data_IF_541267459744
#
_entry.id   IF_541267459744
#
_cell.length_a   1.000
_cell.length_b   1.000
_cell.length_c   1.000
_cell.angle_alpha   90.00
_cell.angle_beta   90.00
_cell.angle_gamma   90.00
#
_symmetry.space_group_name_H-M   'P 1'
#
loop_
_entity.id
_entity.type
_entity.pdbx_description
1 polymer ?
#
# COMPACT_ATOMS: atom_id res chain seq x y z
N UNK A 1 -70.16 -84.05 -21.46
CA UNK A 1 -69.11 -84.74 -21.46
C UNK A 1 -68.82 -85.49 -19.90
N UNK A 2 -69.68 -86.59 -19.91
CA UNK A 2 -68.37 -88.24 -19.57
C UNK A 2 -67.08 -87.71 -19.17
N UNK A 3 -66.87 -88.38 -18.32
CA UNK A 3 -66.89 -89.95 -17.49
C UNK A 3 -66.05 -90.81 -18.41
N UNK A 4 -65.07 -91.56 -18.48
CA UNK A 4 -65.03 -93.13 -17.02
C UNK A 4 -63.21 -92.66 -16.31
N UNK A 5 -63.23 -93.64 -15.70
CA UNK A 5 -63.48 -94.53 -14.89
C UNK A 5 -62.32 -95.36 -13.76
N UNK A 6 -62.53 -95.67 -12.25
CA UNK A 6 -62.29 -96.83 -11.46
C UNK A 6 -61.15 -96.13 -10.98
N UNK A 7 -60.52 -97.39 -10.06
CA UNK A 7 -61.02 -98.31 -9.20
C UNK A 7 -60.80 -98.94 -7.95
N UNK A 8 -61.42 -99.86 -7.70
CA UNK A 8 -61.19 -100.60 -6.17
C UNK A 8 -60.12 -101.03 -6.03
N UNK A 9 -59.48 -101.74 -4.65
CA UNK A 9 -59.96 -102.87 -3.61
C UNK A 9 -59.58 -102.53 -1.95
N UNK A 10 -60.43 -104.09 -1.50
CA UNK A 10 -61.22 -103.65 -0.32
C UNK A 10 -60.34 -104.80 0.72
N UNK A 11 -60.49 -104.05 1.47
CA UNK A 11 -60.20 -104.49 3.03
C UNK A 11 -59.21 -105.06 4.15
N UNK A 12 -58.96 -105.53 5.10
CA UNK A 12 -60.01 -105.61 6.27
C UNK A 12 -59.62 -104.78 6.99
N UNK A 13 -60.33 -104.90 8.44
CA UNK A 13 -60.70 -104.13 9.82
C UNK A 13 -59.21 -105.10 10.71
N UNK A 14 -58.79 -104.50 11.74
CA UNK A 14 -60.29 -104.04 12.42
C UNK A 14 -59.19 -102.59 13.66
N UNK A 15 -60.52 -102.52 14.70
CA UNK A 15 -60.55 -101.63 16.06
C UNK A 15 -59.52 -100.46 16.08
N UNK A 16 -60.30 -99.93 17.15
CA UNK A 16 -59.82 -99.30 18.73
C UNK A 16 -59.40 -97.42 18.16
N UNK A 17 -60.52 -96.62 19.23
CA UNK A 17 -59.82 -95.83 20.11
C UNK A 17 -58.53 -95.02 19.91
N UNK A 18 -58.68 -93.43 19.52
CA UNK A 18 -57.19 -92.56 19.29
C UNK A 18 -57.48 -91.29 19.02
N UNK A 19 -58.40 -91.05 18.82
CA UNK A 19 -58.82 -89.64 18.08
C UNK A 19 -59.19 -88.24 18.43
N UNK A 20 -59.16 -88.05 20.22
CA UNK A 20 -58.89 -87.14 21.03
C UNK A 20 -57.51 -86.82 21.24
N UNK A 21 -56.60 -87.80 21.58
CA UNK A 21 -55.36 -87.61 22.46
C UNK A 21 -54.42 -87.04 20.91
N UNK A 22 -54.47 -87.10 19.69
CA UNK A 22 -53.57 -86.42 18.44
C UNK A 22 -53.85 -85.21 18.37
N UNK A 23 -54.69 -84.41 18.39
CA UNK A 23 -55.20 -83.29 18.41
C UNK A 23 -54.64 -82.29 19.33
N UNK A 24 -54.94 -82.79 20.50
CA UNK A 24 -54.08 -82.46 22.04
C UNK A 24 -52.71 -82.34 21.67
N UNK A 25 -51.88 -83.71 21.28
CA UNK A 25 -50.62 -83.74 21.09
C UNK A 25 -49.45 -82.55 20.25
N UNK A 26 -50.54 -82.29 18.95
CA UNK A 26 -50.31 -81.28 17.92
C UNK A 26 -50.68 -80.13 18.26
N UNK A 27 -51.39 -79.62 18.78
CA UNK A 27 -51.69 -78.12 19.95
C UNK A 27 -50.60 -77.95 20.89
N UNK A 28 -50.20 -79.30 21.62
CA UNK A 28 -48.89 -79.42 22.64
C UNK A 28 -47.69 -78.70 21.50
N UNK A 29 -47.21 -79.61 20.95
CA UNK A 29 -46.10 -79.64 19.48
C UNK A 29 -45.91 -78.20 19.30
N UNK A 30 -47.16 -77.55 18.80
CA UNK A 30 -47.23 -76.05 18.38
C UNK A 30 -46.99 -75.07 19.18
N UNK A 31 -47.39 -75.87 20.82
CA UNK A 31 -47.73 -74.54 21.82
C UNK A 31 -46.25 -74.76 22.09
N UNK A 32 -45.55 -76.00 22.21
CA UNK A 32 -43.91 -76.33 22.72
C UNK A 32 -42.96 -75.21 21.90
N UNK A 33 -43.34 -75.84 20.46
CA UNK A 33 -42.29 -74.91 19.79
C UNK A 33 -42.37 -73.22 19.40
N UNK A 34 -43.84 -72.98 19.72
CA UNK A 34 -44.29 -71.43 19.94
C UNK A 34 -43.36 -71.23 21.48
N UNK A 35 -43.23 -71.72 22.35
CA UNK A 35 -42.84 -71.47 23.29
C UNK A 35 -41.26 -71.33 23.33
N UNK A 36 -40.72 -72.01 22.52
CA UNK A 36 -39.27 -72.00 22.40
C UNK A 36 -38.93 -71.60 21.51
N UNK A 37 -39.65 -71.10 20.40
CA UNK A 37 -38.98 -69.28 19.59
C UNK A 37 -39.87 -68.43 20.46
N UNK A 38 -40.38 -67.84 21.32
CA UNK A 38 -40.60 -67.15 22.21
C UNK A 38 -39.37 -66.81 23.33
N UNK A 39 -39.02 -68.17 23.55
CA UNK A 39 -37.92 -68.01 24.57
C UNK A 39 -36.38 -67.81 23.96
N UNK A 40 -36.58 -68.01 22.51
CA UNK A 40 -35.18 -67.49 21.77
C UNK A 40 -35.35 -66.13 21.25
N UNK A 41 -36.48 -66.16 20.77
CA UNK A 41 -36.52 -64.92 20.38
C UNK A 41 -36.57 -63.47 21.20
N UNK A 42 -37.06 -63.57 22.52
CA UNK A 42 -37.16 -62.15 23.43
C UNK A 42 -36.14 -62.00 23.61
N UNK A 43 -34.85 -62.53 24.47
CA UNK A 43 -33.70 -62.48 24.68
C UNK A 43 -33.07 -61.66 23.20
N UNK A 44 -33.12 -62.55 22.11
CA UNK A 44 -32.61 -62.16 20.61
C UNK A 44 -32.92 -60.38 20.55
N UNK A 45 -34.10 -59.85 20.89
CA UNK A 45 -34.98 -59.26 20.38
C UNK A 45 -34.20 -58.09 21.31
N UNK A 46 -34.13 -58.25 23.08
CA UNK A 46 -33.77 -57.19 23.76
C UNK A 46 -31.83 -57.37 23.80
N UNK A 47 -31.07 -58.29 23.22
CA UNK A 47 -29.78 -58.24 22.39
C UNK A 47 -29.80 -57.47 21.51
N UNK A 48 -30.63 -57.20 20.51
CA UNK A 48 -31.14 -56.57 19.04
C UNK A 48 -31.16 -55.26 19.41
N UNK A 49 -32.10 -54.31 20.96
CA UNK A 49 -32.13 -53.19 21.01
C UNK A 49 -31.56 -52.89 22.18
N UNK A 50 -30.71 -53.78 22.82
CA UNK A 50 -29.35 -52.88 23.25
C UNK A 50 -28.55 -52.60 22.71
N UNK A 51 -28.01 -53.70 21.44
CA UNK A 51 -27.16 -53.53 21.04
C UNK A 51 -27.30 -52.11 19.74
N UNK A 52 -28.32 -51.76 19.23
CA UNK A 52 -28.96 -50.71 18.60
C UNK A 52 -29.07 -49.13 19.41
N UNK A 53 -29.33 -49.56 21.15
CA UNK A 53 -28.99 -48.14 21.49
C UNK A 53 -27.74 -47.94 21.92
N UNK A 54 -27.15 -49.12 21.96
CA UNK A 54 -25.39 -49.03 22.45
C UNK A 54 -24.38 -48.54 20.83
N UNK A 55 -25.25 -48.82 19.60
CA UNK A 55 -25.25 -48.24 18.34
C UNK A 55 -25.21 -46.56 18.22
N UNK A 56 -26.60 -46.00 18.78
CA UNK A 56 -26.95 -44.48 18.96
C UNK A 56 -26.38 -43.88 19.41
N UNK A 57 -26.03 -44.62 20.48
CA UNK A 57 -25.37 -43.74 21.68
C UNK A 57 -24.10 -43.47 21.08
N UNK A 58 -23.55 -44.45 20.94
CA UNK A 58 -22.21 -43.87 20.46
C UNK A 58 -21.96 -43.45 19.11
N UNK A 59 -22.90 -43.00 18.32
CA UNK A 59 -23.42 -42.35 17.16
C UNK A 59 -23.44 -40.85 17.74
N UNK A 60 -23.84 -40.76 18.73
CA UNK A 60 -24.74 -38.98 19.29
C UNK A 60 -23.11 -38.57 19.93
N UNK A 61 -22.38 -39.79 20.59
CA UNK A 61 -21.21 -38.93 21.46
C UNK A 61 -20.20 -38.86 19.72
N UNK A 62 -19.72 -39.58 18.64
CA UNK A 62 -19.02 -39.08 17.51
C UNK A 62 -19.97 -37.45 17.09
N UNK A 63 -20.95 -37.70 17.00
CA UNK A 63 -21.59 -36.04 16.57
C UNK A 63 -21.59 -35.23 17.29
N UNK A 64 -21.80 -35.38 18.25
CA UNK A 64 -21.12 -34.39 19.29
C UNK A 64 -19.73 -33.94 19.51
N UNK A 65 -18.96 -34.54 19.49
CA UNK A 65 -17.30 -34.75 19.15
C UNK A 65 -16.95 -33.96 17.78
N UNK A 66 -17.62 -34.65 16.70
CA UNK A 66 -17.97 -33.65 15.18
C UNK A 66 -17.72 -32.35 15.42
N UNK A 67 -19.16 -32.31 15.97
CA UNK A 67 -19.65 -30.31 15.87
C UNK A 67 -18.66 -29.82 17.03
N UNK A 68 -18.37 -30.07 18.30
CA UNK A 68 -17.09 -30.09 18.84
C UNK A 68 -15.58 -29.36 18.05
N UNK A 69 -15.56 -30.32 17.39
CA UNK A 69 -14.11 -30.13 16.31
C UNK A 69 -14.76 -29.12 15.54
N UNK A 70 -15.78 -29.56 14.59
CA UNK A 70 -15.86 -28.14 13.17
C UNK A 70 -16.15 -26.67 14.15
N UNK A 71 -16.82 -27.02 14.99
CA UNK A 71 -16.98 -25.24 15.39
C UNK A 71 -15.72 -24.84 16.55
N UNK A 72 -14.94 -25.54 16.59
CA UNK A 72 -13.15 -24.80 17.09
C UNK A 72 -12.69 -24.58 15.72
N UNK A 73 -12.57 -25.42 14.88
CA UNK A 73 -12.77 -24.88 13.32
C UNK A 73 -12.74 -24.04 12.73
N UNK A 74 -14.04 -23.59 12.80
CA UNK A 74 -14.69 -22.41 12.10
C UNK A 74 -14.42 -21.35 13.12
N UNK A 75 -14.57 -21.25 14.17
CA UNK A 75 -13.82 -20.33 15.95
C UNK A 75 -12.63 -19.63 14.90
N UNK A 76 -11.65 -20.86 14.66
CA UNK A 76 -10.08 -21.13 14.03
C UNK A 76 -9.89 -20.29 12.60
N UNK A 77 -10.44 -20.48 11.80
CA UNK A 77 -10.73 -19.61 10.62
C UNK A 77 -11.21 -18.54 10.94
N UNK A 78 -11.96 -18.34 11.13
CA UNK A 78 -12.68 -16.30 11.56
C UNK A 78 -11.58 -15.62 12.09
N UNK A 79 -11.25 -16.18 13.17
CA UNK A 79 -10.04 -15.23 13.38
C UNK A 79 -8.87 -15.16 13.02
N UNK A 80 -8.29 -16.28 11.85
CA UNK A 80 -6.95 -16.03 11.03
C UNK A 80 -7.94 -14.79 9.89
N UNK A 81 -9.04 -15.69 9.35
CA UNK A 81 -9.57 -14.19 8.34
C UNK A 81 -9.75 -12.51 9.08
N UNK A 82 -10.03 -12.55 10.44
CA UNK A 82 -10.05 -11.62 11.19
C UNK A 82 -8.38 -11.03 11.37
N UNK A 83 -7.73 -11.24 11.40
CA UNK A 83 -6.22 -10.68 11.14
C UNK A 83 -5.73 -10.59 10.19
N UNK A 84 -6.06 -11.53 9.08
CA UNK A 84 -5.30 -11.15 7.77
C UNK A 84 -6.12 -9.82 7.08
N UNK A 85 -8.08 -9.28 7.52
CA UNK A 85 -8.87 -8.02 7.14
C UNK A 85 -7.85 -7.16 7.73
N UNK A 86 -7.72 -7.08 9.19
CA UNK A 86 -6.83 -6.24 9.79
C UNK A 86 -5.45 -6.05 9.17
N UNK A 87 -4.66 -6.45 8.79
CA UNK A 87 -3.21 -6.70 8.50
C UNK A 87 -3.28 -6.34 7.22
N UNK A 88 -4.74 -6.66 6.26
CA UNK A 88 -4.78 -5.86 4.89
C UNK A 88 -5.16 -4.46 5.28
N UNK A 89 -5.95 -4.35 6.02
CA UNK A 89 -6.23 -2.37 6.24
C UNK A 89 -5.15 -1.73 6.80
N UNK A 90 -4.46 -2.25 7.48
CA UNK A 90 -3.19 -1.49 8.56
C UNK A 90 -2.35 -0.84 7.32
N UNK A 91 -2.05 -2.24 6.28
CA UNK A 91 -1.18 -2.15 5.25
C UNK A 91 -1.64 -0.92 3.88
N UNK A 92 -2.84 -1.31 3.70
CA UNK A 92 -3.76 -0.22 2.65
C UNK A 92 -3.36 1.36 3.58
N UNK A 93 -3.77 1.42 4.51
CA UNK A 93 -3.36 2.92 5.22
C UNK A 93 -2.26 3.20 5.43
N UNK A 94 -0.78 2.54 5.41
CA UNK A 94 0.67 2.99 4.97
C UNK A 94 0.74 2.93 3.54
N UNK A 95 0.07 2.48 2.61
CA UNK A 95 0.46 2.51 1.54
C UNK A 95 -0.41 4.42 1.05
N UNK A 96 -2.02 4.64 1.65
CA UNK A 96 -2.21 5.69 1.26
C UNK A 96 -1.28 6.55 2.38
N UNK A 97 -0.95 6.68 3.48
CA UNK A 97 0.53 7.58 3.80
C UNK A 97 1.72 7.51 2.95
N UNK A 98 2.30 6.89 2.54
CA UNK A 98 3.45 6.94 1.80
C UNK A 98 2.87 7.57 0.45
N UNK A 99 1.74 7.14 -0.13
CA UNK A 99 1.58 8.03 -1.37
C UNK A 99 1.03 9.72 -0.99
N UNK A 100 0.22 9.87 -0.33
CA UNK A 100 0.16 11.16 0.35
C UNK A 100 1.48 11.84 0.65
N UNK A 101 2.55 11.76 1.61
CA UNK A 101 4.06 12.16 1.39
C UNK A 101 4.27 12.23 -0.15
N UNK A 102 4.39 11.40 -0.88
CA UNK A 102 4.77 11.72 -1.90
C UNK A 102 4.20 12.45 -2.99
N UNK A 103 3.07 12.68 -2.72
CA UNK A 103 2.26 13.44 -3.66
C UNK A 103 2.62 14.85 -2.76
N UNK A 104 2.84 15.13 -1.77
CA UNK A 104 2.76 16.39 -0.90
C UNK A 104 4.43 16.88 -1.31
N UNK A 105 5.17 16.35 -1.21
CA UNK A 105 6.89 16.40 -2.08
C UNK A 105 7.13 16.33 -3.20
N UNK A 106 6.31 16.03 -4.59
CA UNK A 106 6.45 16.25 -5.38
C UNK A 106 5.70 17.37 -6.14
N UNK A 107 4.82 17.59 -5.30
CA UNK A 107 4.12 18.97 -5.29
C UNK A 107 5.27 20.40 -4.44
N UNK A 108 5.37 19.86 -3.53
CA UNK A 108 6.63 20.55 -3.39
C UNK A 108 8.04 21.13 -4.17
N UNK A 109 8.23 20.00 -4.56
CA UNK A 109 9.59 20.08 -5.41
C UNK A 109 9.34 20.79 -6.73
N UNK A 110 7.67 20.56 -7.14
CA UNK A 110 7.42 20.80 -8.78
C UNK A 110 7.34 22.66 -8.45
N UNK A 111 6.45 23.02 -7.02
CA UNK A 111 6.71 24.43 -7.04
C UNK A 111 7.95 25.28 -6.88
N UNK A 112 9.00 24.70 -6.09
CA UNK A 112 10.46 24.91 -6.43
C UNK A 112 10.61 25.07 -7.27
N UNK A 113 10.60 24.22 -7.93
CA UNK A 113 11.38 24.46 -9.74
C UNK A 113 10.76 25.46 -10.75
N UNK A 114 9.19 25.74 -10.31
CA UNK A 114 8.94 26.57 -11.20
C UNK A 114 8.84 27.99 -10.22
N UNK A 115 9.24 28.25 -9.28
CA UNK A 115 9.22 29.04 -8.25
C UNK A 115 9.63 30.48 -8.87
N UNK A 116 11.08 30.62 -10.28
CA UNK A 116 10.94 31.65 -10.81
C UNK A 116 10.17 32.48 -11.00
N UNK A 117 8.88 31.72 -12.24
CA UNK A 117 8.00 31.91 -12.78
C UNK A 117 6.96 32.38 -11.75
N UNK A 118 6.67 32.20 -10.43
CA UNK A 118 6.06 33.06 -9.52
C UNK A 118 6.44 34.36 -9.19
N UNK A 119 5.76 35.49 -9.31
CA UNK A 119 5.81 36.81 -8.80
C UNK A 119 6.42 36.87 -7.44
N UNK A 120 7.15 38.28 -7.19
CA UNK A 120 8.16 38.10 -5.75
C UNK A 120 7.08 37.64 -4.67
N UNK A 121 6.59 38.57 -4.86
CA UNK A 121 5.40 38.61 -3.15
C UNK A 121 4.81 37.50 -2.93
N UNK A 122 4.70 36.48 -3.79
CA UNK A 122 3.47 35.39 -3.64
C UNK A 122 4.88 34.17 -3.67
N UNK A 123 6.09 34.14 -3.87
CA UNK A 123 7.18 32.98 -3.92
C UNK A 123 7.30 32.57 -1.90
N UNK A 124 7.16 33.27 -0.77
CA UNK A 124 7.17 32.79 0.68
C UNK A 124 6.11 32.22 0.91
N UNK A 125 5.11 33.06 0.68
CA UNK A 125 3.04 31.91 0.95
C UNK A 125 3.39 31.07 0.67
N UNK A 126 3.47 31.09 -0.81
CA UNK A 126 3.42 29.59 -1.61
C UNK A 126 4.29 28.51 -1.29
N UNK A 127 5.57 28.88 -0.82
CA UNK A 127 6.70 27.85 -0.58
C UNK A 127 6.19 27.38 1.00
N UNK A 128 6.10 28.40 1.98
CA UNK A 128 6.04 27.76 3.07
C UNK A 128 4.45 26.91 3.47
N UNK A 129 3.05 27.32 2.37
CA UNK A 129 2.07 26.85 2.37
C UNK A 129 2.26 24.95 1.89
N UNK A 130 3.52 25.01 0.71
CA UNK A 130 3.75 23.20 0.39
C UNK A 130 4.75 22.90 1.14
N UNK A 131 5.40 23.25 1.81
CA UNK A 131 6.76 22.96 2.98
C UNK A 131 5.88 22.42 3.94
N UNK A 132 4.63 23.38 4.62
CA UNK A 132 3.49 22.84 5.82
C UNK A 132 2.82 21.36 5.52
N UNK A 133 2.69 21.07 3.95
CA UNK A 133 1.88 20.29 3.32
C UNK A 133 2.85 19.07 3.75
N UNK A 134 4.07 18.94 3.34
CA UNK A 134 5.31 18.20 3.43
C UNK A 134 5.50 17.75 4.91
N UNK A 135 5.59 18.92 5.86
CA UNK A 135 5.47 18.19 7.39
C UNK A 135 4.14 17.61 7.98
N UNK A 136 3.43 17.62 7.48
CA UNK A 136 1.40 17.06 7.46
C UNK A 136 1.84 15.32 7.15
N UNK A 137 2.34 15.32 5.94
CA UNK A 137 1.82 13.85 5.25
C UNK A 137 3.03 12.87 5.91
N UNK A 138 4.10 13.60 6.24
CA UNK A 138 5.21 12.90 6.83
C UNK A 138 4.86 12.33 8.32
N UNK A 139 3.87 12.93 9.07
CA UNK A 139 3.66 12.77 10.28
C UNK A 139 2.51 11.64 10.05
N UNK A 140 1.79 11.16 9.18
CA UNK A 140 1.01 10.03 8.43
C UNK A 140 2.24 8.72 8.70
N UNK A 141 3.13 9.37 7.67
CA UNK A 141 4.20 8.01 7.81
C UNK A 141 4.62 8.19 8.71
N UNK A 142 5.13 8.89 10.06
CA UNK A 142 5.94 8.58 11.32
C UNK A 142 4.55 7.89 12.11
N UNK A 143 3.25 7.76 11.99
CA UNK A 143 2.61 6.96 12.85
C UNK A 143 2.36 5.76 12.00
N UNK A 144 2.56 5.44 10.73
CA UNK A 144 2.09 3.97 10.62
C UNK A 144 3.10 3.18 9.75
N UNK A 145 4.69 3.44 9.40
CA UNK A 145 5.28 3.06 8.32
C UNK A 145 6.60 2.54 9.41
N UNK A 146 6.86 1.16 9.07
CA UNK A 146 8.08 0.84 10.12
C UNK A 146 8.90 1.34 9.59
N UNK A 147 10.04 1.17 10.80
CA UNK A 147 11.28 2.08 10.75
C UNK A 147 11.72 2.23 9.85
N UNK A 148 12.20 1.35 9.18
CA UNK A 148 12.78 1.57 7.58
C UNK A 148 12.36 2.96 6.74
N UNK A 149 11.03 2.61 6.24
CA UNK A 149 10.10 3.44 5.58
C UNK A 149 10.22 4.93 6.45
N UNK A 150 10.30 4.92 8.01
CA UNK A 150 10.44 6.42 8.24
C UNK A 150 11.53 6.78 8.07
N UNK A 151 12.79 6.13 8.85
CA UNK A 151 14.33 6.53 7.80
C UNK A 151 14.42 7.19 6.36
N UNK A 152 13.86 6.77 5.82
CA UNK A 152 13.84 7.39 4.43
C UNK A 152 12.94 8.33 4.35
N UNK A 153 11.79 8.65 4.44
CA UNK A 153 11.29 9.54 4.50
C UNK A 153 11.68 10.66 5.76
N UNK A 154 12.61 10.42 6.34
CA UNK A 154 13.36 11.87 7.56
C UNK A 154 14.18 12.45 6.44
N UNK A 155 15.11 11.29 5.78
CA UNK A 155 15.59 11.82 4.91
C UNK A 155 15.31 12.59 3.34
N UNK A 156 13.86 12.50 2.97
CA UNK A 156 13.10 12.88 1.76
C UNK A 156 13.18 14.36 2.45
N UNK A 157 12.38 14.38 3.84
CA UNK A 157 12.16 15.53 4.56
C UNK A 157 13.28 16.56 4.57
N UNK A 158 14.35 15.96 4.80
CA UNK A 158 15.40 17.05 5.01
C UNK A 158 16.13 17.61 3.70
N UNK A 159 15.78 16.51 2.85
CA UNK A 159 16.32 16.97 1.55
C UNK A 159 15.00 18.36 1.44
N UNK A 160 13.59 18.02 1.41
CA UNK A 160 13.02 19.06 1.39
C UNK A 160 12.93 20.48 2.11
N UNK A 161 13.96 20.45 3.38
CA UNK A 161 14.11 21.93 4.06
C UNK A 161 15.23 22.37 3.55
N UNK A 162 16.13 21.18 2.93
CA UNK A 162 17.38 21.70 2.44
C UNK A 162 17.08 23.06 0.93
N UNK A 163 16.32 22.29 0.47
CA UNK A 163 15.31 23.01 -1.17
C UNK A 163 14.57 24.30 -0.60
N UNK A 164 13.95 24.27 0.50
CA UNK A 164 13.05 24.93 1.21
C UNK A 164 14.18 26.61 1.26
N UNK A 165 15.23 26.18 2.40
CA UNK A 165 15.83 27.37 2.72
C UNK A 165 16.59 27.98 1.45
N UNK A 166 16.93 27.50 0.30
CA UNK A 166 17.74 28.15 -0.73
C UNK A 166 16.39 28.63 -1.73
N UNK A 167 15.33 27.89 -1.76
CA UNK A 167 14.36 28.46 -3.06
C UNK A 167 13.92 29.73 -3.19
N UNK A 168 13.53 30.40 -2.28
CA UNK A 168 13.94 31.66 -2.54
C UNK A 168 14.37 32.83 -3.44
N UNK A 169 15.74 32.17 -2.35
CA UNK A 169 17.30 32.39 -3.32
C UNK A 169 17.65 32.51 -4.63
N UNK A 170 17.43 31.03 -4.94
CA UNK A 170 17.56 30.24 -6.21
C UNK A 170 16.31 31.00 -6.81
N UNK A 171 15.04 30.97 -6.74
CA UNK A 171 14.19 32.08 -7.30
C UNK A 171 14.53 33.06 -8.15
N UNK A 172 14.67 34.25 -7.38
CA UNK A 172 15.21 35.11 -7.75
C UNK A 172 16.49 35.40 -8.80
N UNK A 173 17.32 34.68 -7.93
CA UNK A 173 18.60 34.61 -9.02
C UNK A 173 18.32 33.73 -10.73
N UNK A 174 17.44 33.19 -10.70
CA UNK A 174 17.18 32.21 -11.74
C UNK A 174 16.09 32.86 -12.20
N UNK A 175 15.27 33.95 -12.07
CA UNK A 175 14.47 34.68 -12.33
C UNK A 175 15.31 35.78 -13.14
N UNK A 176 16.40 36.67 -12.52
CA UNK A 176 17.44 37.49 -13.09
C UNK A 176 18.06 36.75 -14.62
N UNK A 177 18.68 35.82 -14.26
CA UNK A 177 19.37 35.12 -15.38
C UNK A 177 18.32 35.00 -16.67
N UNK A 178 17.48 34.15 -16.02
CA UNK A 178 16.51 34.27 -17.20
C UNK A 178 16.34 35.73 -18.15
N UNK A 179 15.40 36.71 -17.57
CA UNK A 179 15.75 37.91 -17.97
C UNK A 179 16.61 38.73 -18.53
N UNK A 180 17.83 38.35 -18.06
CA UNK A 180 19.17 38.66 -18.91
C UNK A 180 19.46 37.96 -20.25
N UNK A 181 19.28 36.64 -20.24
CA UNK A 181 19.32 35.45 -21.04
C UNK A 181 18.39 35.82 -22.03
N UNK A 182 16.85 36.75 -22.14
CA UNK A 182 15.78 36.87 -23.19
C UNK A 182 16.46 38.49 -23.02
N UNK A 183 17.31 39.41 -22.69
CA UNK A 183 17.66 40.81 -23.13
C UNK A 183 18.88 40.88 -23.69
N UNK A 184 19.92 39.72 -23.78
CA UNK A 184 21.02 40.08 -24.32
C UNK A 184 20.66 40.03 -26.10
N UNK A 185 21.83 40.31 -26.91
CA UNK A 185 21.48 39.73 -28.60
C UNK A 185 21.87 38.83 -28.96
N UNK A 186 20.63 38.19 -29.21
CA UNK A 186 21.07 36.74 -29.77
C UNK A 186 21.91 36.29 -31.12
N UNK A 187 22.96 35.09 -30.40
CA UNK A 187 24.05 35.00 -31.22
C UNK A 187 25.00 36.11 -31.79
N UNK A 188 24.31 37.25 -31.08
CA UNK A 188 25.58 38.13 -31.44
C UNK A 188 26.32 39.38 -30.14
N UNK A 189 25.87 38.54 -28.73
CA UNK A 189 25.98 39.73 -27.69
C UNK A 189 27.14 40.75 -27.64
N UNK A 190 28.72 39.40 -27.85
CA UNK A 190 29.91 40.22 -27.25
C UNK A 190 29.84 41.05 -28.69
N UNK A 191 29.52 41.23 -29.59
CA UNK A 191 29.82 42.40 -30.60
C UNK A 191 28.34 43.25 -30.87
N UNK A 192 27.68 43.37 -30.04
CA UNK A 192 26.47 44.03 -30.06
C UNK A 192 26.76 45.95 -29.79
N UNK A 193 26.65 46.45 -30.61
CA UNK A 193 26.81 48.09 -30.39
C UNK A 193 25.57 48.54 -29.51
N UNK A 194 24.18 47.92 -29.21
CA UNK A 194 23.20 48.07 -28.32
C UNK A 194 23.84 48.02 -26.44
N UNK A 195 23.83 49.09 -25.72
CA UNK A 195 24.50 49.34 -24.72
C UNK A 195 23.41 48.40 -23.88
N UNK A 196 22.44 47.95 -23.87
CA UNK A 196 21.54 47.44 -23.18
C UNK A 196 21.47 45.86 -23.57
N UNK A 197 22.27 45.58 -24.44
CA UNK A 197 22.00 44.38 -24.92
C UNK A 197 23.40 43.70 -23.82
N UNK A 198 24.74 44.76 -24.42
CA UNK A 198 25.74 44.59 -23.88
C UNK A 198 25.73 44.24 -21.88
N UNK A 199 25.67 45.38 -22.03
CA UNK A 199 25.03 45.15 -20.28
C UNK A 199 24.37 43.90 -19.44
N UNK A 200 23.70 43.94 -20.45
CA UNK A 200 22.75 42.29 -19.91
C UNK A 200 23.37 41.00 -19.65
N UNK A 201 24.88 41.04 -20.84
CA UNK A 201 25.43 39.68 -20.64
C UNK A 201 26.21 40.33 -19.81
N UNK A 202 26.95 41.12 -19.72
CA UNK A 202 27.96 41.57 -18.24
C UNK A 202 27.26 41.18 -16.90
N UNK A 203 26.11 41.57 -16.71
CA UNK A 203 25.73 41.63 -15.60
C UNK A 203 25.32 39.73 -15.79
N UNK A 204 24.78 38.89 -16.41
CA UNK A 204 24.74 37.61 -16.86
C UNK A 204 26.24 36.76 -16.37
N UNK A 205 27.00 37.06 -16.82
CA UNK A 205 28.40 36.93 -16.81
C UNK A 205 28.89 36.96 -15.48
N UNK A 206 28.67 37.84 -14.76
CA UNK A 206 29.41 38.50 -13.14
C UNK A 206 28.50 37.37 -12.46
N UNK A 207 27.31 37.18 -12.44
CA UNK A 207 26.23 36.25 -11.67
C UNK A 207 26.98 35.19 -12.06
N UNK A 208 26.61 34.34 -13.31
CA UNK A 208 27.33 33.05 -13.48
C UNK A 208 28.53 33.20 -13.10
N UNK A 209 29.43 33.82 -12.78
CA UNK A 209 30.62 33.77 -11.96
C UNK A 209 31.04 33.96 -10.81
N UNK A 210 30.13 34.48 -10.10
CA UNK A 210 29.73 35.31 -8.57
C UNK A 210 30.46 34.41 -7.40
N UNK A 211 29.97 33.27 -7.58
CA UNK A 211 30.48 31.89 -6.33
C UNK A 211 31.97 31.38 -6.44
N UNK A 212 32.44 32.06 -7.69
CA UNK A 212 34.13 31.57 -8.11
C UNK A 212 35.14 32.71 -7.50
N UNK A 213 34.26 34.31 -7.20
CA UNK A 213 34.85 35.25 -7.20
C UNK A 213 35.42 35.36 -5.59
N UNK A 214 36.51 35.69 -5.42
CA UNK A 214 36.99 35.94 -3.87
C UNK A 214 36.16 37.43 -3.04
N UNK A 215 36.46 37.58 -2.11
CA UNK A 215 35.68 38.45 -1.46
C UNK A 215 35.52 39.54 -1.56
N UNK A 216 36.67 39.98 -1.72
CA UNK A 216 37.69 40.99 -1.92
C UNK A 216 36.99 41.47 -3.10
N UNK A 217 37.01 40.94 -4.87
CA UNK A 217 36.65 40.95 -6.12
C UNK A 217 35.39 40.94 -6.29
N UNK A 218 34.71 40.45 -5.07
CA UNK A 218 33.32 40.35 -5.30
C UNK A 218 32.23 42.43 -4.49
N UNK A 219 33.31 42.52 -3.72
CA UNK A 219 32.73 43.89 -3.14
C UNK A 219 33.47 44.78 -4.78
N UNK A 220 34.57 44.90 -5.11
CA UNK A 220 35.10 45.89 -6.44
C UNK A 220 34.02 45.11 -7.56
N UNK A 221 33.64 44.06 -7.60
CA UNK A 221 32.82 44.30 -8.79
C UNK A 221 31.54 44.25 -8.55
N UNK A 222 30.46 45.05 -7.28
CA UNK A 222 29.44 44.96 -7.06
C UNK A 222 28.81 46.32 -7.67
N UNK A 223 29.23 47.43 -7.28
CA UNK A 223 29.12 48.79 -8.45
C UNK A 223 28.67 48.28 -10.00
N UNK A 224 29.25 47.43 -10.20
CA UNK A 224 29.56 46.90 -12.03
C UNK A 224 28.69 46.26 -12.34
N UNK A 225 28.37 45.34 -11.21
CA UNK A 225 26.63 44.39 -11.53
C UNK A 225 25.89 45.12 -10.96
N UNK A 226 25.54 45.82 -10.32
CA UNK A 226 24.19 46.91 -9.85
C UNK A 226 24.33 48.27 -10.87
N UNK A 227 25.42 48.65 -11.87
CA UNK A 227 25.72 49.58 -13.00
C UNK A 227 25.07 48.86 -14.44
N UNK A 228 25.35 46.92 -14.57
CA UNK A 228 24.70 46.40 -15.56
C UNK A 228 23.44 45.90 -15.41
N UNK A 229 22.96 45.60 -14.32
CA UNK A 229 21.78 45.39 -13.82
C UNK A 229 20.86 46.36 -14.24
N UNK A 230 20.94 47.52 -14.37
CA UNK A 230 20.37 48.71 -14.65
C UNK A 230 20.14 49.27 -15.75
N UNK A 231 21.52 48.97 -16.16
CA UNK A 231 21.53 49.34 -18.08
C UNK A 231 21.07 48.84 -18.68
N UNK A 232 21.17 47.47 -18.24
CA UNK A 232 20.63 46.08 -18.99
C UNK A 232 18.96 46.46 -19.46
N UNK A 233 17.95 47.10 -18.63
CA UNK A 233 16.68 47.05 -18.71
C UNK A 233 15.82 45.71 -18.32
N UNK A 234 16.62 44.56 -18.54
CA UNK A 234 16.16 43.56 -18.13
C UNK A 234 14.88 43.53 -17.18
N UNK A 235 15.32 44.03 -15.78
CA UNK A 235 14.62 43.93 -14.77
C UNK A 235 14.46 45.33 -14.00
N UNK A 236 13.53 45.42 -13.01
CA UNK A 236 12.75 46.07 -12.20
C UNK A 236 13.69 46.71 -11.58
N UNK A 237 13.51 47.94 -10.64
CA UNK A 237 14.77 48.58 -9.07
C UNK A 237 14.16 47.11 -8.16
N UNK A 238 13.02 47.17 -8.25
CA UNK A 238 13.12 46.22 -7.17
C UNK A 238 13.57 44.43 -7.23
N UNK A 239 13.65 44.49 -8.23
CA UNK A 239 13.74 42.66 -8.43
C UNK A 239 15.66 42.72 -8.34
N UNK A 240 16.10 43.87 -9.10
CA UNK A 240 17.46 44.82 -9.40
C UNK A 240 18.04 44.64 -7.36
N UNK A 241 17.20 44.61 -6.49
CA UNK A 241 17.16 44.92 -5.45
C UNK A 241 17.10 43.66 -4.71
N UNK A 242 16.42 42.75 -4.84
CA UNK A 242 16.56 41.35 -4.17
C UNK A 242 17.92 40.59 -5.15
N UNK A 243 18.30 40.57 -6.05
CA UNK A 243 19.64 40.27 -6.92
C UNK A 243 20.87 40.44 -6.09
N UNK A 244 20.26 41.67 -5.75
CA UNK A 244 21.86 42.33 -4.99
C UNK A 244 21.43 42.03 -3.56
N UNK A 245 20.82 41.95 -2.42
CA UNK A 245 20.47 41.37 -1.67
C UNK A 245 21.00 39.85 -1.21
N UNK A 246 20.77 38.88 -2.81
CA UNK A 246 20.91 37.58 -2.88
C UNK A 246 22.81 37.24 -2.90
N UNK A 247 22.93 38.52 -3.99
CA UNK A 247 24.82 38.60 -4.39
C UNK A 247 25.54 39.21 -2.98
N UNK A 248 24.95 39.66 -2.09
CA UNK A 248 25.85 39.85 -0.74
C UNK A 248 25.98 38.35 0.33
N UNK A 249 25.11 37.46 -0.34
CA UNK A 249 24.99 36.11 0.60
C UNK A 249 25.35 35.06 -0.33
N UNK A 250 26.90 34.79 -0.75
CA UNK A 250 27.18 33.85 -1.65
C UNK A 250 27.23 32.79 -0.83
N UNK A 251 27.10 32.60 0.26
CA UNK A 251 26.92 30.85 0.72
C UNK A 251 26.13 30.02 -0.13
N UNK A 252 26.65 28.59 -0.57
CA UNK A 252 25.99 27.49 -1.69
C UNK A 252 25.73 28.51 -2.71
N UNK A 253 26.17 29.29 -3.57
CA UNK A 253 25.97 30.12 -4.84
C UNK A 253 25.54 29.46 -6.17
N UNK A 254 27.07 28.05 -6.18
CA UNK A 254 26.65 27.11 -7.29
C UNK A 254 25.55 26.11 -6.56
N UNK A 255 24.63 26.30 -6.38
CA UNK A 255 23.39 25.48 -6.21
C UNK A 255 22.38 26.32 -5.96
N UNK A 256 22.36 27.71 -5.95
CA UNK A 256 21.33 28.67 -6.08
C UNK A 256 21.61 29.24 -7.73
N UNK A 257 22.58 28.88 -8.48
CA UNK A 257 22.49 28.68 -10.06
C UNK A 257 21.81 27.13 -10.31
N UNK A 258 22.82 26.33 -10.26
CA UNK A 258 23.28 25.41 -10.47
C UNK A 258 23.81 25.20 -11.54
N UNK A 259 24.29 23.98 -12.31
CA UNK A 259 24.55 24.34 -13.53
C UNK A 259 23.88 24.08 -15.03
N UNK A 260 23.97 24.55 -15.81
CA UNK A 260 22.93 24.67 -17.28
C UNK A 260 22.05 23.48 -17.91
N UNK A 261 23.30 22.66 -17.24
CA UNK A 261 22.92 21.11 -17.59
C UNK A 261 22.35 20.17 -16.79
N UNK A 262 22.97 20.36 -15.18
CA UNK A 262 22.61 19.63 -14.30
C UNK A 262 21.80 20.50 -13.11
N UNK A 263 21.45 19.84 -12.36
CA UNK A 263 20.88 20.37 -11.13
C UNK A 263 20.84 20.09 -9.81
N UNK A 264 22.43 19.83 -8.97
CA UNK A 264 22.53 18.78 -7.94
C UNK A 264 21.65 18.85 -6.38
N UNK A 265 21.15 19.81 -6.36
CA UNK A 265 19.88 19.99 -5.48
C UNK A 265 18.84 19.18 -5.86
N UNK A 266 18.16 19.06 -7.12
CA UNK A 266 17.34 18.16 -7.55
C UNK A 266 17.62 16.88 -7.97
N UNK A 267 19.18 16.60 -8.35
CA UNK A 267 19.59 15.35 -8.22
C UNK A 267 19.88 14.54 -7.02
N UNK A 268 20.37 15.22 -5.96
CA UNK A 268 20.49 14.77 -4.45
C UNK A 268 18.93 14.46 -3.98
N UNK A 269 18.18 15.33 -3.99
CA UNK A 269 16.28 15.06 -4.03
C UNK A 269 16.21 13.82 -4.87
N UNK A 270 16.32 13.49 -5.73
CA UNK A 270 15.94 12.39 -6.65
C UNK A 270 16.10 10.87 -6.38
N UNK A 271 17.99 11.23 -6.10
CA UNK A 271 18.48 10.09 -5.23
C UNK A 271 17.41 9.30 -4.00
N UNK A 272 17.76 10.55 -3.33
CA UNK A 272 16.81 10.32 -1.55
C UNK A 272 14.85 9.76 -1.96
N UNK A 273 14.35 10.34 -3.23
CA UNK A 273 12.96 10.15 -3.09
C UNK A 273 12.97 8.77 -3.83
N UNK A 274 13.84 8.43 -4.44
CA UNK A 274 13.38 6.93 -5.37
C UNK A 274 13.89 6.00 -4.29
N UNK A 275 15.46 6.23 -3.35
CA UNK A 275 15.19 5.43 -2.21
C UNK A 275 14.18 5.06 -1.21
N UNK A 276 13.37 6.03 -1.03
CA UNK A 276 12.06 6.11 -0.49
C UNK A 276 10.98 5.26 -1.49
N UNK A 277 10.51 5.61 -2.71
CA UNK A 277 10.07 5.00 -3.77
C UNK A 277 10.53 2.99 -3.29
N UNK A 278 11.49 2.90 -3.46
CA UNK A 278 12.03 1.55 -3.28
C UNK A 278 11.73 1.22 -1.74
N UNK A 279 12.02 1.74 -0.66
CA UNK A 279 11.41 1.16 0.61
C UNK A 279 10.06 0.69 0.82
N UNK A 280 9.24 2.02 0.17
CA UNK A 280 7.84 1.74 0.77
C UNK A 280 6.65 0.89 0.27
N UNK A 281 7.88 0.27 -1.21
CA UNK A 281 6.85 -0.06 -2.22
C UNK A 281 7.58 -1.37 -2.65
N UNK A 282 8.65 -1.45 -2.06
CA UNK A 282 10.12 -2.75 -2.84
C UNK A 282 9.87 -3.63 -1.83
N UNK A 283 9.36 -3.58 -0.96
CA UNK A 283 9.04 -4.59 0.14
C UNK A 283 8.15 -5.50 -0.17
N UNK A 284 7.52 -5.53 -1.40
CA UNK A 284 6.88 -6.54 -2.13
C UNK A 284 7.54 -7.63 -3.00
N UNK A 285 8.05 -8.28 -2.73
CA UNK A 285 8.79 -9.70 -3.53
C UNK A 285 7.21 -10.44 -2.92
N UNK A 286 6.72 -11.01 -4.35
CA UNK A 286 5.88 -12.23 -4.41
C UNK A 286 5.74 -12.77 -2.69
N UNK A 287 4.64 -13.10 -2.26
CA UNK A 287 4.19 -14.04 -1.40
C UNK A 287 3.87 -15.70 -2.04
N UNK A 288 4.83 -16.29 -1.93
CA UNK A 288 4.66 -17.70 -2.69
C UNK A 288 4.26 -19.11 -1.73
#
# INVERSE_FOLDING_TARGET
MTVPLSGSVFSPRPADSGTTVRHVQLEQAVAATGALTALVTVPVTLLAAHWTRRAADRAADATEAAGHEQSRATVAAARLQERAGREQSLESVRRSACAEFLSAVDVFVRIVTVLPEVPHASRRELLDHKATAVVRARAGVALLGPPEVLGEAEKVAEQCAKLEKLALRRAVLRSAIRALEDAWCPRNAEWCEDPHHNSAHVAWELLAQWGRLEQEERWEKLDLLEFTLRESRALGAEEIGHVLEVANSVAYWDELIGGIVRDPLLERFRAVRDAFVGVAYGSLGPVA
#
